data_IF_643634498002
#
_entry.id   IF_643634498002
#
_cell.length_a   1.000
_cell.length_b   1.000
_cell.length_c   1.000
_cell.angle_alpha   90.00
_cell.angle_beta   90.00
_cell.angle_gamma   90.00
#
_symmetry.space_group_name_H-M   'P 1'
#
loop_
_entity.id
_entity.type
_entity.pdbx_description
1 polymer ?
#
# COMPACT_ATOMS: atom_id res chain seq x y z
N UNK A 1 -67.60 28.75 117.53
CA UNK A 1 -65.83 29.62 117.03
C UNK A 1 -65.26 29.79 117.93
N UNK A 2 -64.40 29.30 117.83
CA UNK A 2 -63.23 29.54 119.12
C UNK A 2 -62.35 30.38 118.28
N UNK A 3 -62.24 32.25 119.60
CA UNK A 3 -61.22 32.91 119.35
C UNK A 3 -59.80 32.53 119.30
N UNK A 4 -58.92 32.69 118.54
CA UNK A 4 -57.81 32.30 118.36
C UNK A 4 -56.99 33.77 118.80
N UNK A 5 -56.39 33.84 119.74
CA UNK A 5 -55.69 35.14 120.53
C UNK A 5 -54.44 35.21 120.14
N UNK A 6 -54.38 36.15 118.85
CA UNK A 6 -52.73 36.27 118.35
C UNK A 6 -51.99 37.55 118.99
N UNK A 7 -50.83 37.14 119.18
CA UNK A 7 -50.27 38.50 119.94
C UNK A 7 -49.72 39.62 118.97
N UNK A 8 -49.74 40.64 119.22
CA UNK A 8 -49.53 41.97 118.86
C UNK A 8 -47.91 41.84 118.39
N UNK A 9 -47.22 41.34 118.51
CA UNK A 9 -45.78 41.79 118.09
C UNK A 9 -45.51 41.10 117.29
N UNK A 10 -46.68 39.91 116.30
CA UNK A 10 -46.66 38.84 115.63
C UNK A 10 -46.85 40.02 113.88
N UNK A 11 -47.85 41.10 114.40
CA UNK A 11 -48.44 42.24 113.42
C UNK A 11 -47.78 42.80 112.94
N UNK A 12 -46.24 42.52 112.64
CA UNK A 12 -45.87 43.22 111.66
C UNK A 12 -46.02 43.38 110.45
N UNK A 13 -45.99 43.94 108.97
CA UNK A 13 -46.37 44.83 108.00
C UNK A 13 -45.55 43.45 106.70
N UNK A 14 -44.31 43.62 107.58
CA UNK A 14 -43.14 42.59 106.75
C UNK A 14 -43.83 40.93 107.12
N UNK A 15 -44.98 40.24 107.94
CA UNK A 15 -45.32 39.16 107.67
C UNK A 15 -46.49 38.94 107.08
N UNK A 16 -47.60 40.38 107.49
CA UNK A 16 -48.67 40.31 106.38
C UNK A 16 -48.14 39.95 104.98
N UNK A 17 -47.41 40.52 104.13
CA UNK A 17 -46.97 40.50 103.15
C UNK A 17 -46.64 39.49 102.54
N UNK A 18 -46.04 38.55 103.65
CA UNK A 18 -45.89 37.22 103.46
C UNK A 18 -46.93 36.05 103.49
N UNK A 19 -47.73 36.42 103.89
CA UNK A 19 -48.85 35.50 104.37
C UNK A 19 -50.06 36.02 103.60
N UNK A 20 -49.43 37.38 102.50
CA UNK A 20 -50.38 37.55 101.91
C UNK A 20 -50.83 36.68 100.37
N UNK A 21 -51.66 36.00 99.94
CA UNK A 21 -51.85 35.16 99.05
C UNK A 21 -51.61 35.99 97.91
N UNK A 22 -50.82 35.58 97.01
CA UNK A 22 -50.24 36.69 95.87
C UNK A 22 -51.28 36.24 95.38
N UNK A 23 -51.42 37.60 94.47
CA UNK A 23 -52.39 37.84 94.02
C UNK A 23 -52.81 36.25 92.51
N UNK A 24 -54.14 36.47 92.22
CA UNK A 24 -54.25 35.40 90.90
C UNK A 24 -54.03 35.15 89.98
N UNK A 25 -53.32 36.40 89.39
CA UNK A 25 -52.89 37.12 87.87
C UNK A 25 -51.24 36.43 87.62
N UNK A 26 -50.47 36.52 89.09
CA UNK A 26 -48.99 36.30 89.35
C UNK A 26 -49.20 34.81 89.58
N UNK A 27 -49.77 34.21 90.30
CA UNK A 27 -50.24 32.69 89.35
C UNK A 27 -50.48 32.27 87.82
N UNK A 28 -50.81 32.75 87.60
CA UNK A 28 -51.90 32.72 85.71
C UNK A 28 -50.46 32.84 85.26
N UNK A 29 -49.70 34.50 85.69
CA UNK A 29 -48.96 34.49 84.68
C UNK A 29 -47.92 33.34 84.69
N UNK A 30 -47.21 32.77 86.07
CA UNK A 30 -46.15 31.92 86.03
C UNK A 30 -46.54 31.16 85.34
N UNK A 31 -47.84 30.42 84.78
CA UNK A 31 -47.86 29.23 84.56
C UNK A 31 -48.48 29.44 82.67
N UNK A 32 -48.70 30.17 82.27
CA UNK A 32 -48.46 30.88 81.20
C UNK A 32 -47.02 30.82 80.60
N UNK A 33 -45.98 31.29 81.46
CA UNK A 33 -44.98 31.60 81.01
C UNK A 33 -44.35 30.16 80.70
N UNK A 34 -45.01 29.33 82.12
CA UNK A 34 -44.45 27.90 81.89
C UNK A 34 -45.08 27.21 80.68
N UNK A 35 -46.15 27.29 79.92
CA UNK A 35 -46.27 26.50 79.04
C UNK A 35 -46.02 27.20 77.85
N UNK A 36 -45.23 28.45 77.43
CA UNK A 36 -44.59 28.88 76.85
C UNK A 36 -43.30 28.23 76.40
N UNK A 37 -42.73 28.31 78.03
CA UNK A 37 -41.33 26.74 77.52
C UNK A 37 -41.64 25.63 77.28
N UNK A 38 -42.61 25.35 77.68
CA UNK A 38 -43.13 23.58 77.33
C UNK A 38 -43.44 23.41 75.84
N UNK A 39 -43.87 24.43 74.76
CA UNK A 39 -44.40 24.66 73.55
C UNK A 39 -43.22 24.59 72.91
N UNK A 40 -41.98 25.33 73.64
CA UNK A 40 -40.78 25.66 72.97
C UNK A 40 -39.67 24.32 72.94
N UNK A 41 -40.15 23.81 73.91
CA UNK A 41 -39.33 22.24 73.97
C UNK A 41 -39.74 21.32 72.94
N UNK A 42 -41.25 21.04 73.04
CA UNK A 42 -42.18 20.55 72.52
C UNK A 42 -41.51 20.86 70.88
N UNK A 43 -41.67 22.24 70.16
CA UNK A 43 -41.13 22.61 69.05
C UNK A 43 -39.88 22.24 68.77
N UNK A 44 -38.97 22.91 69.42
CA UNK A 44 -37.33 22.21 69.41
C UNK A 44 -37.27 20.50 68.84
N UNK A 45 -37.88 19.51 69.79
CA UNK A 45 -37.97 18.69 69.84
C UNK A 45 -38.50 17.64 68.57
N UNK A 46 -40.02 18.62 67.98
CA UNK A 46 -40.51 18.23 66.33
C UNK A 46 -39.63 18.71 64.94
N UNK A 47 -38.91 19.84 65.80
CA UNK A 47 -38.25 20.64 64.38
C UNK A 47 -37.22 20.08 63.70
N UNK A 48 -36.66 19.20 62.77
CA UNK A 48 -36.47 18.51 61.70
C UNK A 48 -35.35 19.91 61.65
N UNK A 49 -34.04 19.72 61.39
CA UNK A 49 -33.02 20.42 61.21
C UNK A 49 -32.65 20.01 59.54
N UNK A 50 -33.14 20.69 58.38
CA UNK A 50 -32.60 20.34 57.34
C UNK A 50 -31.61 20.70 56.71
N UNK A 51 -30.49 19.89 56.23
CA UNK A 51 -28.86 20.19 56.43
C UNK A 51 -29.07 19.68 54.88
N UNK A 52 -28.94 20.98 53.40
CA UNK A 52 -29.13 20.94 52.61
C UNK A 52 -27.47 21.84 52.34
N UNK A 53 -26.71 20.47 51.67
CA UNK A 53 -25.24 20.31 50.85
C UNK A 53 -25.01 20.85 49.27
N UNK A 54 -24.54 22.33 49.08
CA UNK A 54 -24.65 22.37 47.62
C UNK A 54 -23.43 21.83 47.50
N UNK A 55 -23.42 21.10 46.45
CA UNK A 55 -22.37 20.56 46.10
C UNK A 55 -22.43 20.93 44.38
N UNK A 56 -20.89 20.99 44.02
CA UNK A 56 -20.67 21.15 42.70
C UNK A 56 -20.62 19.67 41.73
N UNK A 57 -21.08 19.27 41.04
CA UNK A 57 -20.53 18.04 40.54
C UNK A 57 -20.73 17.85 39.20
N UNK A 58 -19.90 17.29 38.18
CA UNK A 58 -20.03 17.56 36.80
C UNK A 58 -20.44 15.92 36.66
N UNK A 59 -21.09 16.22 35.59
CA UNK A 59 -21.83 14.43 34.85
C UNK A 59 -20.95 13.79 34.00
N UNK A 60 -20.34 12.95 34.33
CA UNK A 60 -19.83 12.65 33.46
C UNK A 60 -20.50 10.75 32.94
N UNK A 61 -20.14 10.56 31.66
CA UNK A 61 -20.59 8.95 31.25
C UNK A 61 -19.95 8.01 32.13
N UNK A 62 -21.08 7.18 32.49
CA UNK A 62 -20.56 6.12 33.67
C UNK A 62 -19.24 5.14 32.66
N UNK A 63 -19.47 4.99 31.35
CA UNK A 63 -18.50 4.10 30.33
C UNK A 63 -17.88 5.12 29.46
N UNK A 64 -17.17 4.56 28.85
CA UNK A 64 -16.07 5.26 27.69
C UNK A 64 -16.30 5.74 26.42
N UNK A 65 -16.56 6.72 26.44
CA UNK A 65 -16.67 7.34 25.41
C UNK A 65 -16.20 6.52 23.50
N UNK A 66 -16.75 5.84 23.10
CA UNK A 66 -15.56 5.22 21.97
C UNK A 66 -16.40 6.05 20.69
N UNK A 67 -15.11 6.62 20.40
CA UNK A 67 -14.33 7.38 19.40
C UNK A 67 -15.20 6.53 17.28
N UNK A 68 -16.09 6.86 16.58
CA UNK A 68 -16.00 6.39 15.61
C UNK A 68 -15.35 7.00 14.28
N UNK A 69 -14.25 5.99 14.01
CA UNK A 69 -13.31 6.28 12.59
C UNK A 69 -13.77 5.08 11.58
N UNK A 70 -13.25 5.94 10.77
CA UNK A 70 -13.55 4.72 9.31
C UNK A 70 -11.58 4.68 9.31
N UNK A 71 -11.53 3.69 8.99
CA UNK A 71 -10.30 2.77 8.28
C UNK A 71 -9.70 3.70 7.28
N UNK A 72 -10.62 3.68 5.87
CA UNK A 72 -10.43 4.71 4.75
C UNK A 72 -10.69 5.92 5.05
N UNK A 73 -9.99 6.72 4.43
CA UNK A 73 -10.58 7.96 4.28
C UNK A 73 -11.40 7.96 2.75
N UNK A 74 -12.27 8.73 2.53
CA UNK A 74 -13.12 8.99 1.59
C UNK A 74 -14.35 9.90 2.17
N UNK A 75 -14.87 10.33 0.59
CA UNK A 75 -15.77 11.24 1.22
C UNK A 75 -17.39 10.85 1.13
N UNK A 76 -17.74 11.60 2.31
CA UNK A 76 -19.42 11.04 2.93
C UNK A 76 -20.27 11.00 1.66
N UNK A 77 -20.76 9.93 1.52
CA UNK A 77 -22.15 10.34 0.62
C UNK A 77 -23.68 10.42 1.55
N UNK A 78 -23.65 9.85 2.80
CA UNK A 78 -24.44 10.11 3.36
C UNK A 78 -24.63 9.93 4.82
N UNK A 79 -24.73 10.54 5.72
CA UNK A 79 -25.35 10.80 7.03
C UNK A 79 -26.67 10.43 7.48
N UNK A 80 -26.69 9.38 8.29
CA UNK A 80 -27.93 9.03 9.04
C UNK A 80 -28.03 8.95 10.67
N UNK A 81 -26.97 10.22 11.17
CA UNK A 81 -27.51 10.38 12.58
C UNK A 81 -27.20 11.64 12.87
N UNK A 82 -28.34 12.39 13.70
CA UNK A 82 -28.46 13.82 14.44
C UNK A 82 -27.74 13.80 16.09
N UNK A 83 -27.18 15.08 16.27
CA UNK A 83 -26.85 15.13 17.47
C UNK A 83 -27.64 14.84 18.56
N UNK A 84 -27.07 13.80 19.63
CA UNK A 84 -28.22 13.39 20.62
C UNK A 84 -29.28 12.17 20.20
N UNK A 85 -29.03 11.89 19.23
CA UNK A 85 -29.62 10.24 18.61
C UNK A 85 -29.05 9.17 19.42
N UNK A 86 -30.05 8.18 19.86
CA UNK A 86 -29.57 7.18 20.41
C UNK A 86 -29.33 5.98 19.63
N UNK A 87 -28.35 5.53 19.56
CA UNK A 87 -27.73 4.36 18.31
C UNK A 87 -27.39 3.14 19.21
N UNK A 88 -28.01 1.94 18.46
CA UNK A 88 -27.95 1.18 18.75
C UNK A 88 -26.23 0.28 17.82
N UNK A 89 -26.00 -1.00 18.62
CA UNK A 89 -24.65 -1.44 18.15
C UNK A 89 -25.48 -2.35 16.54
N UNK A 90 -24.33 -1.85 15.35
CA UNK A 90 -24.90 -2.48 13.80
C UNK A 90 -25.17 -1.28 13.00
N UNK A 91 -26.02 -0.57 13.90
CA UNK A 91 -26.56 0.78 12.98
C UNK A 91 -25.57 1.62 12.39
N UNK A 92 -26.04 1.67 11.18
CA UNK A 92 -25.73 2.60 10.08
C UNK A 92 -25.49 3.99 9.98
N UNK A 93 -24.08 4.64 10.75
CA UNK A 93 -24.09 6.17 11.00
C UNK A 93 -23.82 7.16 9.85
N UNK A 94 -22.91 6.60 8.41
CA UNK A 94 -22.88 7.45 7.44
C UNK A 94 -22.34 6.12 6.88
N UNK A 95 -22.57 6.69 5.56
CA UNK A 95 -21.97 5.45 4.15
C UNK A 95 -20.91 6.48 3.57
N UNK A 96 -19.87 6.18 3.01
CA UNK A 96 -18.83 6.82 2.67
C UNK A 96 -19.11 6.18 1.06
N UNK A 97 -18.40 7.71 0.31
CA UNK A 97 -18.43 6.77 -1.31
C UNK A 97 -17.20 5.67 -1.73
N UNK A 98 -18.19 4.93 -2.15
CA UNK A 98 -17.36 3.68 -2.68
C UNK A 98 -17.44 2.99 -3.77
N UNK A 99 -17.87 3.87 -4.83
CA UNK A 99 -17.61 3.42 -6.48
C UNK A 99 -16.62 3.05 -6.76
N UNK A 100 -15.45 3.75 -6.55
CA UNK A 100 -13.73 2.73 -6.74
C UNK A 100 -13.78 1.73 -5.86
N UNK A 101 -14.37 1.74 -4.92
CA UNK A 101 -14.13 -0.25 -4.28
C UNK A 101 -15.01 -0.67 -4.89
N UNK A 102 -16.21 -0.40 -5.43
CA UNK A 102 -16.77 -1.57 -6.33
C UNK A 102 -16.52 -2.10 -7.45
N UNK A 103 -15.60 -1.07 -8.68
CA UNK A 103 -14.80 -1.27 -9.75
C UNK A 103 -14.07 -2.39 -9.32
N UNK A 104 -13.39 -1.93 -8.18
CA UNK A 104 -12.42 -2.82 -7.54
C UNK A 104 -12.77 -4.36 -7.97
N UNK A 105 -13.55 -4.44 -6.36
CA UNK A 105 -14.43 -5.41 -6.58
C UNK A 105 -14.89 -6.26 -7.76
N UNK A 106 -15.59 -5.58 -8.80
CA UNK A 106 -16.40 -6.31 -9.45
C UNK A 106 -14.82 -7.01 -10.77
N UNK A 107 -14.14 -6.09 -10.72
CA UNK A 107 -12.50 -6.54 -11.48
C UNK A 107 -12.14 -7.71 -11.07
N UNK A 108 -11.90 -7.18 -9.87
CA UNK A 108 -11.29 -9.16 -8.78
C UNK A 108 -12.24 -9.89 -8.87
N UNK A 109 -13.62 -10.19 -8.33
CA UNK A 109 -14.52 -10.80 -8.88
C UNK A 109 -14.02 -12.04 -10.25
N UNK A 110 -14.13 -10.77 -11.26
CA UNK A 110 -14.16 -11.44 -12.71
C UNK A 110 -12.93 -12.08 -12.80
N UNK A 111 -11.41 -11.44 -12.50
CA UNK A 111 -10.83 -12.46 -12.73
C UNK A 111 -10.83 -13.77 -11.94
N UNK A 112 -10.95 -13.46 -10.34
CA UNK A 112 -11.33 -15.03 -10.03
C UNK A 112 -12.12 -15.74 -10.89
N UNK A 113 -13.05 -15.48 -11.36
CA UNK A 113 -14.27 -16.49 -12.10
C UNK A 113 -13.32 -16.97 -12.93
N UNK A 114 -12.63 -16.11 -14.02
CA UNK A 114 -11.85 -16.69 -15.23
C UNK A 114 -10.69 -17.26 -14.81
N UNK A 115 -9.90 -17.45 -13.62
CA UNK A 115 -9.05 -18.39 -13.05
C UNK A 115 -9.88 -19.58 -12.67
N UNK A 116 -11.06 -19.55 -12.03
CA UNK A 116 -11.54 -20.89 -11.43
C UNK A 116 -12.14 -21.55 -12.46
N UNK A 117 -12.63 -20.98 -13.73
CA UNK A 117 -12.35 -21.45 -15.31
C UNK A 117 -11.52 -22.30 -15.60
N UNK A 118 -10.27 -21.46 -15.83
CA UNK A 118 -8.75 -22.07 -16.03
C UNK A 118 -8.65 -23.54 -15.34
N UNK A 119 -8.61 -22.72 -13.92
CA UNK A 119 -8.22 -24.29 -13.39
C UNK A 119 -9.62 -25.93 -13.81
N UNK A 120 -10.16 -25.31 -13.65
CA UNK A 120 -11.07 -26.42 -13.73
C UNK A 120 -11.21 -27.11 -15.27
N UNK A 121 -10.83 -26.12 -15.86
CA UNK A 121 -10.73 -26.12 -17.61
C UNK A 121 -8.65 -27.42 -17.48
N UNK A 122 -7.99 -26.98 -16.59
CA UNK A 122 -6.45 -27.93 -17.02
C UNK A 122 -6.82 -28.86 -16.18
N UNK A 123 -7.55 -29.13 -15.10
CA UNK A 123 -8.04 -30.13 -14.42
C UNK A 123 -8.62 -31.56 -15.55
N UNK A 124 -9.73 -30.92 -16.21
CA UNK A 124 -10.25 -32.10 -16.85
C UNK A 124 -9.49 -32.18 -18.36
N UNK A 125 -8.48 -31.50 -18.75
CA UNK A 125 -6.99 -31.79 -19.69
C UNK A 125 -6.35 -32.95 -19.09
N UNK A 126 -5.96 -32.42 -17.93
CA UNK A 126 -5.18 -33.42 -16.75
C UNK A 126 -5.69 -34.60 -16.83
N UNK A 127 -7.19 -34.73 -16.71
CA UNK A 127 -8.04 -36.13 -16.79
C UNK A 127 -7.93 -36.65 -18.04
N UNK A 128 -8.23 -35.52 -19.39
CA UNK A 128 -8.35 -36.22 -20.36
C UNK A 128 -6.74 -37.05 -20.91
N UNK A 129 -5.78 -36.77 -20.89
CA UNK A 129 -4.45 -37.17 -21.45
C UNK A 129 -4.45 -38.20 -20.33
N UNK A 130 -4.84 -38.34 -18.95
CA UNK A 130 -4.71 -39.63 -18.34
C UNK A 130 -5.29 -40.40 -18.60
N UNK A 131 -7.04 -40.26 -19.10
CA UNK A 131 -7.68 -41.53 -19.66
C UNK A 131 -7.78 -41.89 -21.02
N UNK A 132 -6.69 -40.83 -21.48
CA UNK A 132 -6.58 -40.65 -22.95
C UNK A 132 -8.16 -40.63 -23.99
N UNK A 133 -8.67 -39.88 -23.18
CA UNK A 133 -10.10 -39.64 -23.91
C UNK A 133 -10.45 -38.43 -23.89
N UNK A 134 -10.63 -37.41 -25.20
CA UNK A 134 -11.01 -36.44 -25.04
C UNK A 134 -12.66 -35.62 -23.68
N UNK A 135 -11.90 -34.98 -23.37
CA UNK A 135 -13.87 -34.74 -22.38
C UNK A 135 -14.76 -33.37 -23.16
N UNK A 136 -13.17 -32.49 -23.71
CA UNK A 136 -13.28 -30.97 -24.37
C UNK A 136 -14.72 -31.31 -25.56
N UNK A 137 -15.60 -30.52 -25.85
CA UNK A 137 -16.30 -30.43 -26.62
C UNK A 137 -15.69 -29.59 -28.26
N UNK A 138 -15.97 -29.61 -29.19
CA UNK A 138 -15.48 -28.70 -30.69
C UNK A 138 -16.51 -27.42 -30.35
N UNK A 139 -16.58 -27.16 -29.21
CA UNK A 139 -17.46 -25.51 -29.06
C UNK A 139 -16.88 -24.35 -28.66
N UNK A 140 -17.44 -23.36 -29.34
CA UNK A 140 -16.18 -21.75 -29.00
C UNK A 140 -15.86 -21.78 -27.58
N UNK A 141 -16.29 -22.13 -26.82
CA UNK A 141 -16.09 -22.03 -24.99
C UNK A 141 -15.21 -22.97 -24.77
N UNK A 142 -15.00 -24.45 -25.61
CA UNK A 142 -13.91 -25.33 -24.86
C UNK A 142 -12.67 -25.57 -26.47
N UNK A 143 -12.93 -24.68 -27.50
CA UNK A 143 -12.25 -24.54 -28.40
C UNK A 143 -10.87 -24.80 -28.16
N UNK A 144 -10.24 -24.01 -27.37
CA UNK A 144 -9.09 -23.58 -27.14
C UNK A 144 -8.30 -25.15 -26.21
N UNK A 145 -8.95 -25.49 -25.24
CA UNK A 145 -8.74 -27.00 -24.67
C UNK A 145 -8.85 -28.10 -25.55
N UNK A 146 -10.08 -28.36 -26.25
CA UNK A 146 -10.34 -29.14 -27.18
C UNK A 146 -8.91 -29.21 -28.26
N UNK A 147 -8.53 -27.98 -28.97
CA UNK A 147 -7.29 -28.52 -29.54
C UNK A 147 -6.11 -28.56 -29.07
N UNK A 148 -5.75 -27.87 -27.75
CA UNK A 148 -4.45 -28.35 -26.75
C UNK A 148 -4.75 -29.68 -26.32
N UNK A 149 -5.82 -30.76 -26.27
CA UNK A 149 -6.28 -32.12 -26.28
C UNK A 149 -5.60 -33.13 -27.81
N UNK A 150 -6.04 -32.74 -28.65
CA UNK A 150 -6.03 -32.76 -29.88
C UNK A 150 -4.35 -33.16 -30.77
N UNK A 151 -3.80 -31.52 -30.19
CA UNK A 151 -2.12 -31.38 -30.40
C UNK A 151 -1.35 -32.64 -29.60
N UNK A 152 -1.84 -32.83 -28.15
CA UNK A 152 -1.05 -34.10 -27.45
C UNK A 152 -1.27 -35.01 -28.14
N UNK A 153 -2.29 -35.47 -28.83
CA UNK A 153 -2.33 -36.90 -29.35
C UNK A 153 -1.94 -37.07 -30.52
N UNK A 154 -1.26 -35.86 -31.63
CA UNK A 154 -0.98 -36.09 -32.51
C UNK A 154 0.25 -36.09 -32.40
N UNK A 155 1.17 -34.95 -31.03
CA UNK A 155 2.09 -35.06 -30.94
C UNK A 155 2.83 -36.75 -30.11
N UNK A 156 1.78 -37.52 -29.59
CA UNK A 156 2.00 -38.61 -28.91
C UNK A 156 1.98 -40.03 -30.10
N UNK A 157 0.97 -40.07 -31.43
CA UNK A 157 1.06 -40.44 -32.48
C UNK A 157 2.47 -40.16 -33.48
N UNK A 158 2.91 -39.12 -33.96
CA UNK A 158 3.62 -38.98 -34.37
C UNK A 158 5.56 -38.35 -33.91
N UNK A 159 6.11 -38.72 -33.00
CA UNK A 159 7.33 -38.25 -32.47
C UNK A 159 8.12 -37.95 -33.36
N UNK A 160 7.92 -38.59 -34.55
CA UNK A 160 8.83 -38.16 -35.97
C UNK A 160 8.58 -37.17 -36.53
N UNK A 161 7.97 -36.77 -36.59
CA UNK A 161 7.38 -35.15 -36.86
C UNK A 161 7.59 -33.96 -35.75
N UNK A 162 8.00 -34.16 -34.45
CA UNK A 162 8.91 -33.42 -33.41
C UNK A 162 10.12 -33.47 -33.60
N UNK A 163 10.53 -34.79 -34.12
CA UNK A 163 12.07 -34.98 -34.55
C UNK A 163 12.44 -34.03 -35.43
N UNK A 164 11.66 -33.89 -36.30
CA UNK A 164 11.89 -33.01 -37.46
C UNK A 164 11.96 -31.94 -37.68
N UNK A 165 10.95 -31.42 -36.53
CA UNK A 165 10.52 -29.68 -36.06
C UNK A 165 11.85 -29.23 -36.15
N UNK A 166 12.51 -30.41 -34.63
CA UNK A 166 13.47 -30.16 -33.70
C UNK A 166 14.96 -29.78 -35.23
N UNK A 167 14.65 -31.20 -35.67
CA UNK A 167 16.35 -31.24 -36.96
C UNK A 167 16.28 -29.51 -37.27
N UNK A 168 14.95 -29.70 -38.17
CA UNK A 168 14.88 -28.29 -38.55
C UNK A 168 15.26 -27.44 -38.12
N UNK A 169 14.70 -26.95 -36.89
CA UNK A 169 15.79 -25.81 -36.05
C UNK A 169 17.07 -25.89 -36.03
N UNK A 170 17.75 -27.23 -35.63
CA UNK A 170 18.68 -27.43 -35.58
C UNK A 170 19.41 -26.59 -36.61
N UNK A 171 19.08 -27.16 -38.41
CA UNK A 171 19.73 -27.11 -39.74
C UNK A 171 19.71 -25.83 -39.42
N UNK A 172 18.53 -25.05 -39.05
CA UNK A 172 18.67 -23.46 -39.33
C UNK A 172 19.73 -23.02 -38.27
N UNK A 173 19.86 -23.04 -37.31
CA UNK A 173 20.48 -22.45 -36.58
C UNK A 173 22.10 -22.90 -37.11
N UNK A 174 22.65 -24.00 -37.33
CA UNK A 174 23.41 -24.52 -37.75
C UNK A 174 24.14 -23.64 -39.00
N UNK A 175 22.79 -23.45 -40.33
CA UNK A 175 23.35 -22.21 -40.84
C UNK A 175 23.11 -20.89 -40.48
N UNK A 176 23.12 -20.52 -39.64
CA UNK A 176 23.21 -19.11 -38.98
C UNK A 176 24.58 -19.38 -38.75
N UNK A 177 25.31 -20.15 -37.02
CA UNK A 177 26.45 -20.44 -37.41
C UNK A 177 27.24 -20.49 -38.43
N UNK A 178 27.08 -21.35 -39.40
CA UNK A 178 27.96 -21.17 -40.49
C UNK A 178 28.25 -19.78 -41.09
N UNK A 179 27.15 -18.97 -41.00
CA UNK A 179 27.31 -17.90 -41.97
C UNK A 179 27.81 -16.88 -41.12
N UNK A 180 27.57 -16.80 -39.62
CA UNK A 180 28.94 -16.29 -38.73
C UNK A 180 29.93 -16.08 -38.86
N UNK A 181 30.33 -17.74 -38.80
CA UNK A 181 31.71 -18.14 -39.08
C UNK A 181 32.23 -17.51 -40.07
N UNK A 182 31.52 -17.53 -41.06
CA UNK A 182 32.26 -16.94 -42.37
C UNK A 182 32.33 -15.22 -42.20
N UNK A 183 31.10 -14.47 -41.89
CA UNK A 183 31.59 -13.28 -41.47
C UNK A 183 32.81 -12.96 -40.98
N UNK A 184 33.07 -13.76 -39.75
CA UNK A 184 34.35 -13.36 -38.66
C UNK A 184 35.36 -13.59 -39.55
N UNK A 185 35.36 -15.11 -40.65
CA UNK A 185 36.71 -15.06 -41.27
C UNK A 185 36.77 -14.27 -42.48
N UNK A 186 35.34 -13.84 -43.30
CA UNK A 186 35.56 -12.66 -44.21
C UNK A 186 36.04 -11.11 -43.38
N UNK A 187 36.11 -10.62 -42.52
CA UNK A 187 36.49 -9.95 -41.88
C UNK A 187 38.21 -9.91 -41.36
N UNK A 188 38.06 -11.29 -40.44
CA UNK A 188 40.12 -11.38 -40.43
C UNK A 188 40.55 -11.26 -41.82
N UNK A 189 40.16 -12.02 -43.08
CA UNK A 189 40.91 -11.95 -44.29
C UNK A 189 40.55 -10.70 -45.23
N UNK A 190 39.97 -9.88 -44.93
CA UNK A 190 39.12 -8.70 -46.11
C UNK A 190 39.00 -9.36 -47.20
N UNK A 191 38.42 -10.17 -47.25
CA UNK A 191 37.82 -11.08 -48.23
C UNK A 191 36.48 -11.65 -48.22
N UNK A 192 35.49 -11.38 -48.81
CA UNK A 192 34.28 -11.44 -48.73
C UNK A 192 34.10 -13.40 -49.18
N UNK A 193 33.96 -14.26 -48.23
CA UNK A 193 33.35 -15.30 -48.47
C UNK A 193 31.57 -16.35 -48.45
N UNK A 194 31.02 -14.58 -48.68
CA UNK A 194 29.67 -14.63 -47.99
C UNK A 194 28.43 -15.13 -49.57
N UNK A 195 27.43 -15.65 -49.27
CA UNK A 195 26.29 -15.70 -50.70
C UNK A 195 26.09 -13.96 -50.87
N UNK A 196 26.19 -13.22 -52.14
CA UNK A 196 25.49 -12.41 -52.55
C UNK A 196 23.80 -11.77 -51.80
N UNK A 197 23.29 -13.38 -51.78
CA UNK A 197 21.91 -13.35 -51.08
C UNK A 197 21.53 -13.26 -49.71
N UNK A 198 22.64 -12.87 -49.39
CA UNK A 198 22.48 -12.83 -47.28
C UNK A 198 22.54 -11.54 -46.86
N UNK A 199 22.11 -11.28 -45.44
CA UNK A 199 22.22 -10.06 -44.77
C UNK A 199 23.36 -10.24 -44.51
N UNK A 200 24.51 -11.10 -44.25
CA UNK A 200 25.96 -11.07 -43.61
C UNK A 200 26.52 -10.72 -44.99
N UNK A 201 26.30 -10.85 -46.11
CA UNK A 201 26.78 -10.09 -47.15
C UNK A 201 26.89 -9.03 -47.23
N UNK A 202 25.87 -7.70 -47.34
CA UNK A 202 25.38 -6.56 -46.32
C UNK A 202 26.41 -6.30 -45.37
N UNK A 203 26.35 -7.30 -44.57
CA UNK A 203 27.51 -6.92 -42.77
C UNK A 203 28.87 -6.23 -43.23
N UNK A 204 29.32 -7.27 -44.22
CA UNK A 204 30.54 -7.82 -44.68
C UNK A 204 30.95 -6.45 -45.28
N UNK A 205 30.40 -5.92 -46.34
CA UNK A 205 30.05 -4.72 -47.72
C UNK A 205 30.66 -3.57 -46.31
N UNK A 206 29.27 -3.41 -45.59
CA UNK A 206 29.58 -2.16 -44.63
C UNK A 206 30.92 -1.99 -43.99
N UNK A 207 31.18 -3.39 -43.22
CA UNK A 207 32.45 -3.12 -42.40
C UNK A 207 33.18 -2.93 -43.42
N UNK A 208 33.44 -3.40 -44.63
CA UNK A 208 34.77 -2.59 -45.69
C UNK A 208 35.31 -1.58 -45.85
N UNK A 209 33.90 -1.23 -46.04
CA UNK A 209 33.67 0.23 -46.54
C UNK A 209 33.91 1.09 -45.37
N UNK A 210 33.65 1.30 -44.31
CA UNK A 210 34.02 1.83 -42.87
C UNK A 210 35.58 1.41 -42.56
N UNK A 211 36.06 0.43 -42.82
CA UNK A 211 37.78 -0.30 -42.83
C UNK A 211 38.19 0.94 -43.72
N UNK A 212 37.90 0.74 -45.26
CA UNK A 212 38.52 1.79 -46.18
C UNK A 212 38.38 3.31 -46.01
N UNK A 213 37.50 3.67 -45.09
CA UNK A 213 37.63 4.93 -44.79
C UNK A 213 38.03 4.92 -43.76
N UNK A 214 38.51 4.23 -42.11
CA UNK A 214 39.45 4.77 -41.60
C UNK A 214 40.75 4.82 -42.11
N UNK A 215 41.49 3.69 -43.37
CA UNK A 215 42.89 3.68 -44.03
C UNK A 215 42.72 4.74 -44.84
N UNK A 216 41.72 5.56 -45.22
CA UNK A 216 42.05 6.86 -46.22
C UNK A 216 42.56 8.36 -45.29
N UNK A 217 41.65 7.94 -44.02
CA UNK A 217 41.78 8.79 -42.94
C UNK A 217 43.43 8.90 -42.44
N UNK A 218 43.50 7.45 -41.85
CA UNK A 218 45.49 6.93 -41.71
C UNK A 218 46.22 7.82 -42.52
N UNK A 219 45.93 7.38 -43.33
CA UNK A 219 46.69 8.02 -44.96
C UNK A 219 46.81 9.55 -44.89
N UNK A 220 45.86 10.16 -44.71
CA UNK A 220 45.86 11.02 -45.02
C UNK A 220 46.49 11.73 -43.69
N UNK A 221 46.28 11.60 -42.52
CA UNK A 221 46.97 11.98 -41.22
C UNK A 221 48.96 11.42 -41.53
N UNK A 222 49.12 10.15 -41.90
CA UNK A 222 50.34 10.20 -42.23
C UNK A 222 51.18 10.91 -43.20
N UNK A 223 50.47 11.48 -44.17
CA UNK A 223 51.15 12.09 -44.77
C UNK A 223 51.26 13.62 -44.89
N UNK A 224 50.35 14.23 -44.01
CA UNK A 224 50.37 15.62 -43.25
C UNK A 224 51.90 15.28 -41.89
N UNK A 225 51.89 14.48 -41.31
CA UNK A 225 53.19 13.96 -40.14
C UNK A 225 54.20 13.77 -41.11
N UNK A 226 54.16 12.83 -42.12
CA UNK A 226 55.48 12.96 -43.32
C UNK A 226 55.90 14.62 -43.69
N UNK A 227 54.79 15.23 -44.11
CA UNK A 227 55.37 16.61 -44.30
C UNK A 227 55.55 17.60 -43.36
N UNK A 228 54.87 17.30 -42.64
CA UNK A 228 56.01 18.70 -41.24
C UNK A 228 56.97 18.09 -40.88
N UNK A 229 57.52 16.46 -40.97
CA UNK A 229 58.91 15.79 -40.35
C UNK A 229 59.64 16.73 -41.72
N UNK A 230 59.67 16.25 -42.59
CA UNK A 230 60.10 16.10 -43.69
C UNK A 230 60.39 18.64 -44.05
N UNK A 231 59.37 19.48 -43.42
CA UNK A 231 59.98 20.56 -43.10
C UNK A 231 60.64 21.13 -42.00
N UNK A 232 60.99 19.98 -41.01
CA UNK A 232 61.57 20.97 -39.69
C UNK A 232 60.85 22.33 -39.20
N UNK A 233 59.52 22.24 -38.75
CA UNK A 233 58.76 22.87 -38.01
C UNK A 233 59.06 22.50 -36.65
N UNK A 234 58.19 23.24 -35.59
CA UNK A 234 58.19 23.21 -34.53
C UNK A 234 58.19 21.49 -33.77
N UNK A 235 59.35 21.21 -32.98
CA UNK A 235 58.74 19.80 -32.71
C UNK A 235 57.44 19.53 -31.97
N UNK A 236 56.83 20.44 -31.70
CA UNK A 236 55.55 20.33 -30.57
C UNK A 236 54.38 19.99 -31.77
N UNK A 237 54.59 20.44 -32.66
CA UNK A 237 53.41 20.08 -34.21
C UNK A 237 53.48 18.80 -34.73
N UNK A 238 55.13 18.14 -34.65
CA UNK A 238 55.35 17.04 -35.11
C UNK A 238 54.56 16.21 -33.92
N UNK A 239 54.93 16.62 -33.16
CA UNK A 239 54.36 15.36 -32.04
C UNK A 239 52.85 15.15 -31.59
N UNK A 240 52.48 16.34 -32.24
CA UNK A 240 50.49 16.77 -32.18
C UNK A 240 49.82 15.68 -33.29
N UNK A 241 50.70 16.32 -34.27
CA UNK A 241 50.12 14.83 -35.84
C UNK A 241 50.73 13.63 -35.51
N UNK A 242 51.82 13.31 -34.80
CA UNK A 242 52.05 12.13 -34.48
C UNK A 242 50.73 11.35 -33.84
N UNK A 243 50.66 12.30 -32.42
CA UNK A 243 49.43 11.59 -31.59
C UNK A 243 48.21 11.33 -32.50
N UNK A 244 48.06 12.52 -33.14
CA UNK A 244 46.11 12.19 -34.00
C UNK A 244 46.60 10.72 -35.27
N UNK A 245 47.58 10.68 -35.44
CA UNK A 245 48.09 9.88 -36.26
C UNK A 245 48.00 8.31 -35.63
N UNK A 246 48.50 8.03 -34.67
CA UNK A 246 48.74 6.78 -33.48
C UNK A 246 46.74 6.59 -32.66
N UNK A 247 46.28 7.62 -32.69
CA UNK A 247 44.59 7.59 -32.48
C UNK A 247 43.75 7.07 -33.55
N UNK A 248 43.73 7.62 -34.73
CA UNK A 248 43.30 7.31 -35.87
C UNK A 248 43.76 5.72 -36.13
N UNK A 249 44.58 4.76 -35.91
CA UNK A 249 45.02 4.09 -35.89
C UNK A 249 44.10 2.59 -34.85
N UNK A 250 44.20 3.57 -33.72
CA UNK A 250 43.97 2.89 -32.84
C UNK A 250 42.55 2.61 -32.89
N UNK A 251 41.94 3.36 -33.49
CA UNK A 251 40.49 3.65 -33.65
C UNK A 251 39.78 2.64 -34.67
N UNK A 252 40.91 2.21 -35.77
CA UNK A 252 40.84 1.22 -36.52
C UNK A 252 40.66 -0.39 -36.13
N UNK A 253 41.45 -0.34 -35.11
CA UNK A 253 41.97 -1.43 -34.14
C UNK A 253 40.71 -1.72 -33.67
N UNK A 254 40.32 -0.63 -32.85
CA UNK A 254 39.25 -1.24 -32.17
C UNK A 254 38.02 -1.31 -32.94
N UNK A 255 37.46 -0.59 -34.17
CA UNK A 255 36.42 -1.18 -34.29
C UNK A 255 36.55 -1.97 -35.55
N UNK A 256 37.47 -2.63 -36.07
CA UNK A 256 37.63 -4.03 -36.09
C UNK A 256 37.98 -5.26 -35.02
N UNK A 257 38.41 -4.74 -34.07
CA UNK A 257 37.88 -6.09 -32.59
C UNK A 257 36.28 -5.81 -32.17
N UNK A 258 36.07 -5.10 -32.20
CA UNK A 258 34.46 -4.48 -32.08
C UNK A 258 33.66 -5.28 -33.07
N UNK A 259 33.71 -5.21 -34.18
CA UNK A 259 33.15 -6.08 -35.00
C UNK A 259 33.43 -7.72 -35.25
N UNK A 260 34.26 -7.83 -34.63
CA UNK A 260 34.75 -9.34 -34.41
C UNK A 260 33.93 -9.90 -32.97
N UNK A 261 34.29 -8.61 -32.19
CA UNK A 261 33.52 -9.36 -30.88
C UNK A 261 32.33 -9.39 -31.00
N UNK A 262 31.81 -8.65 -31.65
CA UNK A 262 29.94 -8.95 -31.95
C UNK A 262 29.19 -10.13 -32.47
N UNK A 263 30.03 -10.49 -33.35
CA UNK A 263 29.93 -11.55 -33.86
C UNK A 263 30.38 -13.36 -33.44
N UNK A 264 31.67 -12.78 -32.22
CA UNK A 264 31.70 -13.92 -31.47
C UNK A 264 30.51 -14.00 -30.60
N UNK A 265 30.07 -13.47 -30.27
CA UNK A 265 28.96 -12.52 -28.85
C UNK A 265 27.41 -13.18 -29.86
N UNK A 266 27.79 -13.47 -30.87
CA UNK A 266 26.18 -13.56 -31.64
C UNK A 266 26.33 -15.19 -31.81
N UNK A 267 27.53 -15.67 -31.91
CA UNK A 267 27.74 -17.39 -32.01
C UNK A 267 27.66 -18.46 -30.78
N UNK A 268 27.60 -17.39 -29.49
CA UNK A 268 27.50 -17.94 -28.35
C UNK A 268 25.82 -17.69 -27.74
N UNK A 269 25.25 -16.87 -28.23
CA UNK A 269 24.11 -16.97 -27.77
C UNK A 269 23.24 -18.54 -28.92
#
# INVERSE_FOLDING_TARGET
MKAIIQNIDEMKDSREILESKPHPFTTIFIYILLLIFLSAFIWCWLAEKEIVVDVQGVVRPNENIHKVSNLLGSKVLSVNFKNGDKVEKGKVLYILDHKELDVQKSSLDKSKKDLEKEISNLEKLKKSISDNKNYFTDSKDEKEYYDKYLNYEKSKKDPDNNKKVVNSQIDNLNSKINNLNLLKKSAQNNTNYLSSGTSYYSQFKDYKINVEGYEKNITALNDSYNSLKNKKVEEVLINDAKVKLEEAKLELTKYKNQFTLNIENAIEE
#
